data_IF_035036693121
#
_entry.id   IF_035036693121
#
_cell.length_a   1.000
_cell.length_b   1.000
_cell.length_c   1.000
_cell.angle_alpha   90.00
_cell.angle_beta   90.00
_cell.angle_gamma   90.00
#
_symmetry.space_group_name_H-M   'P 1'
#
loop_
_entity.id
_entity.type
_entity.pdbx_description
1 polymer ?
#
# COMPACT_ATOMS: atom_id res chain seq x y z
N UNK A 1 -19.49 -22.84 0.40
CA UNK A 1 -19.94 -22.79 1.87
C UNK A 1 -19.60 -23.19 3.02
N UNK A 2 -19.52 -23.94 3.50
CA UNK A 2 -18.84 -24.63 4.91
C UNK A 2 -18.07 -23.90 5.23
N UNK A 3 -16.60 -23.96 4.59
CA UNK A 3 -15.32 -23.24 4.49
C UNK A 3 -15.35 -22.03 5.01
N UNK A 4 -16.37 -21.05 4.25
CA UNK A 4 -16.55 -19.53 4.01
C UNK A 4 -17.36 -18.88 5.90
N UNK A 5 -18.41 -20.06 6.32
CA UNK A 5 -18.73 -20.00 7.59
C UNK A 5 -17.93 -20.51 8.35
N UNK A 6 -17.44 -21.11 8.33
CA UNK A 6 -16.37 -21.70 9.59
C UNK A 6 -15.04 -20.60 9.85
N UNK A 7 -14.62 -19.87 8.59
CA UNK A 7 -13.93 -18.67 8.46
C UNK A 7 -14.29 -17.61 9.32
N UNK A 8 -15.60 -16.96 9.03
CA UNK A 8 -16.49 -16.07 9.69
C UNK A 8 -16.59 -16.34 10.83
N UNK A 9 -16.29 -17.75 11.12
CA UNK A 9 -16.56 -17.63 13.02
C UNK A 9 -15.40 -17.72 13.68
N UNK A 10 -14.24 -18.28 12.50
CA UNK A 10 -13.28 -18.06 13.34
C UNK A 10 -12.67 -16.78 13.24
N UNK A 11 -12.56 -16.02 12.78
CA UNK A 11 -12.55 -14.39 13.12
C UNK A 11 -13.54 -13.58 13.60
N UNK A 12 -14.29 -14.33 14.36
CA UNK A 12 -15.15 -13.53 15.25
C UNK A 12 -16.29 -12.65 14.59
N UNK A 13 -16.34 -12.47 13.62
CA UNK A 13 -17.32 -12.06 12.40
C UNK A 13 -18.70 -12.21 12.83
N UNK A 14 -19.10 -11.65 13.98
CA UNK A 14 -20.71 -11.61 14.16
C UNK A 14 -21.09 -10.65 13.02
N UNK A 15 -22.56 -10.72 12.71
CA UNK A 15 -23.12 -10.11 11.25
C UNK A 15 -23.27 -8.80 11.76
N UNK A 16 -23.19 -7.99 13.13
CA UNK A 16 -23.12 -6.49 13.34
C UNK A 16 -21.33 -5.38 12.37
N UNK A 17 -20.09 -6.45 12.20
CA UNK A 17 -19.11 -5.98 12.08
C UNK A 17 -19.34 -5.89 11.01
N UNK A 18 -20.14 -5.55 9.76
CA UNK A 18 -20.39 -5.56 8.46
C UNK A 18 -21.11 -4.18 7.89
N UNK A 19 -21.13 -3.50 8.46
CA UNK A 19 -21.99 -2.51 8.20
C UNK A 19 -20.95 -1.04 8.58
N UNK A 20 -19.33 -1.36 8.19
CA UNK A 20 -18.27 -0.48 8.58
C UNK A 20 -17.10 0.19 7.66
N UNK A 21 -18.20 1.07 6.42
CA UNK A 21 -17.75 1.61 5.46
C UNK A 21 -17.85 1.79 4.52
N UNK A 22 -18.72 2.21 3.92
CA UNK A 22 -19.78 2.61 2.46
C UNK A 22 -18.47 3.40 2.07
N UNK A 23 -17.14 3.36 1.49
CA UNK A 23 -16.62 3.72 0.51
C UNK A 23 -15.18 3.06 0.12
N UNK A 24 -15.54 2.43 -1.04
CA UNK A 24 -15.23 1.77 -2.76
C UNK A 24 -16.61 1.50 -3.20
N UNK A 25 -16.50 2.40 -4.39
CA UNK A 25 -17.56 1.96 -5.00
C UNK A 25 -17.68 0.73 -6.18
N UNK A 26 -18.07 -0.16 -5.71
CA UNK A 26 -18.63 -1.60 -7.11
C UNK A 26 -18.78 -2.77 -6.26
N UNK A 27 -18.84 -2.56 -4.87
CA UNK A 27 -19.26 -4.22 -4.32
C UNK A 27 -20.49 -3.65 -2.77
N UNK A 28 -21.73 -4.31 -2.95
CA UNK A 28 -22.63 -4.23 -2.18
C UNK A 28 -22.10 -5.28 -1.11
N UNK A 29 -21.60 -4.79 -0.05
CA UNK A 29 -21.07 -5.63 1.46
C UNK A 29 -21.88 -6.01 1.76
N UNK A 30 -22.21 -7.01 1.20
CA UNK A 30 -22.94 -8.55 2.44
C UNK A 30 -22.46 -9.57 2.79
N UNK A 31 -21.15 -9.57 3.94
CA UNK A 31 -20.57 -10.52 4.46
C UNK A 31 -21.26 -11.83 4.03
N UNK A 32 -22.53 -12.30 3.90
CA UNK A 32 -23.28 -13.45 3.11
C UNK A 32 -23.32 -13.59 2.27
N UNK A 33 -22.85 -13.15 1.60
CA UNK A 33 -22.23 -13.36 -0.07
C UNK A 33 -20.59 -14.27 -0.04
N UNK A 34 -20.95 -15.51 -0.59
CA UNK A 34 -19.33 -16.36 -0.74
C UNK A 34 -18.44 -15.44 -1.90
N UNK A 35 -17.27 -15.13 -1.70
CA UNK A 35 -16.71 -14.24 -2.67
C UNK A 35 -15.88 -15.38 -3.27
N UNK A 36 -16.27 -14.10 -4.71
CA UNK A 36 -15.92 -14.79 -5.84
C UNK A 36 -14.39 -14.77 -6.39
N UNK A 37 -13.45 -14.61 -4.99
CA UNK A 37 -12.07 -14.68 -5.42
C UNK A 37 -11.42 -15.90 -5.29
N UNK A 38 -11.92 -16.38 -5.45
CA UNK A 38 -11.49 -18.45 -5.33
C UNK A 38 -11.52 -18.55 -7.25
N UNK A 39 -12.13 -17.84 -7.81
CA UNK A 39 -12.52 -17.63 -9.59
C UNK A 39 -10.93 -16.94 -10.20
N UNK A 40 -10.55 -16.15 -9.12
CA UNK A 40 -9.49 -15.17 -9.92
C UNK A 40 -8.31 -16.25 -9.53
N UNK A 41 -7.53 -16.11 -10.92
CA UNK A 41 -5.84 -16.71 -10.35
C UNK A 41 -4.95 -16.14 -9.22
N UNK A 42 -4.49 -17.19 -8.42
CA UNK A 42 -3.98 -16.70 -7.14
C UNK A 42 -2.80 -16.11 -7.82
N UNK A 43 -2.06 -15.99 -8.91
CA UNK A 43 -1.24 -15.27 -8.91
C UNK A 43 -1.68 -13.82 -9.18
N UNK A 44 -3.01 -13.62 -9.79
CA UNK A 44 -3.35 -12.17 -9.56
C UNK A 44 -4.14 -11.34 -8.08
N UNK A 45 -4.45 -12.71 -7.09
CA UNK A 45 -5.06 -12.45 -5.80
C UNK A 45 -3.66 -11.90 -5.49
N UNK A 46 -2.63 -12.37 -5.45
CA UNK A 46 -1.15 -12.53 -4.61
C UNK A 46 -0.49 -11.12 -5.42
N UNK A 47 -1.02 -10.45 -6.58
CA UNK A 47 -0.57 -9.48 -7.13
C UNK A 47 -1.24 -8.23 -6.32
N UNK A 48 -2.78 -8.67 -6.02
CA UNK A 48 -3.40 -7.72 -5.46
C UNK A 48 -3.22 -7.01 -4.11
N UNK A 49 -2.94 -8.09 -3.15
CA UNK A 49 -2.61 -8.29 -1.76
C UNK A 49 -0.94 -7.96 -1.90
N UNK A 50 -0.15 -8.01 -2.59
CA UNK A 50 1.07 -7.23 -2.82
C UNK A 50 0.76 -5.52 -2.99
N UNK A 51 -0.16 -4.93 -4.13
CA UNK A 51 -0.27 -3.56 -4.64
C UNK A 51 -0.62 -3.09 -3.18
N UNK A 52 -1.73 -3.85 -2.23
CA UNK A 52 -2.27 -3.20 -1.49
C UNK A 52 -1.10 -3.00 -0.20
N UNK A 53 -0.58 -3.70 0.38
CA UNK A 53 0.66 -3.80 1.41
C UNK A 53 1.72 -2.70 1.12
N UNK A 54 1.62 -2.14 -0.35
CA UNK A 54 2.83 -1.43 -0.80
C UNK A 54 1.85 0.21 -0.51
N UNK A 55 0.97 0.18 -1.41
CA UNK A 55 0.30 1.31 -0.69
C UNK A 55 -0.18 1.97 0.73
N UNK A 56 -0.33 0.79 0.79
CA UNK A 56 -0.58 1.23 2.82
C UNK A 56 0.99 1.37 3.49
N UNK A 57 2.06 0.86 2.94
CA UNK A 57 3.23 1.84 3.86
C UNK A 57 3.75 2.96 2.90
N UNK A 58 3.17 2.91 1.69
CA UNK A 58 3.63 4.26 1.09
C UNK A 58 2.97 5.07 1.38
N UNK A 59 1.63 4.93 2.15
CA UNK A 59 0.49 6.42 2.15
C UNK A 59 1.11 6.50 3.74
N UNK A 60 1.70 5.82 4.74
CA UNK A 60 2.11 6.16 5.92
C UNK A 60 4.07 6.94 5.90
N UNK A 61 4.60 6.43 4.96
CA UNK A 61 5.45 7.63 4.53
C UNK A 61 5.36 8.80 3.72
N UNK A 62 5.01 8.76 2.80
CA UNK A 62 4.25 9.89 2.24
C UNK A 62 3.62 11.34 3.31
N UNK A 63 2.49 10.85 4.03
CA UNK A 63 2.19 11.53 5.01
C UNK A 63 3.21 12.35 5.88
N UNK A 64 4.47 11.78 6.33
CA UNK A 64 5.41 12.13 6.79
C UNK A 64 6.14 12.94 6.25
N UNK A 65 6.31 13.07 4.68
CA UNK A 65 7.03 13.93 3.74
C UNK A 65 5.81 14.83 3.23
N UNK A 66 4.73 15.16 3.48
CA UNK A 66 3.95 15.67 2.87
C UNK A 66 3.68 16.77 4.44
N UNK A 67 3.76 16.51 5.54
CA UNK A 67 3.96 17.23 6.72
C UNK A 67 5.17 17.73 7.20
N UNK A 68 6.13 17.28 7.01
CA UNK A 68 6.96 18.05 6.96
C UNK A 68 7.97 19.05 5.84
N UNK A 69 7.51 18.55 4.83
CA UNK A 69 7.84 19.55 3.51
C UNK A 69 6.64 21.14 3.75
N UNK A 70 5.11 20.54 3.56
CA UNK A 70 4.22 21.71 3.95
C UNK A 70 4.46 22.99 4.64
N UNK A 71 4.99 22.35 5.80
CA UNK A 71 5.68 23.23 6.75
C UNK A 71 6.53 24.25 5.91
N UNK A 72 7.26 23.94 5.47
CA UNK A 72 8.20 24.79 4.23
C UNK A 72 7.14 26.23 3.33
N UNK A 73 6.35 25.62 2.84
CA UNK A 73 5.39 26.31 2.68
C UNK A 73 4.26 27.73 3.26
N UNK A 74 4.35 27.30 4.46
CA UNK A 74 3.68 27.88 5.72
C UNK A 74 4.48 28.79 6.43
N UNK A 75 5.80 28.63 6.17
CA UNK A 75 6.75 29.95 6.65
C UNK A 75 7.04 30.63 5.84
N UNK A 76 6.47 31.26 4.57
CA UNK A 76 6.13 32.00 4.08
C UNK A 76 7.55 33.07 3.47
N UNK A 77 7.58 34.14 3.12
CA UNK A 77 8.84 34.94 2.85
C UNK A 77 8.92 35.87 3.99
N UNK A 78 8.18 35.57 5.22
CA UNK A 78 8.81 36.48 6.09
C UNK A 78 9.31 35.72 7.68
N UNK A 79 9.84 34.63 7.37
CA UNK A 79 10.19 34.03 8.12
C UNK A 79 11.84 33.97 7.95
N UNK A 80 12.72 34.59 9.13
CA UNK A 80 14.19 34.50 9.16
C UNK A 80 14.43 33.32 8.93
N UNK A 81 15.40 33.57 8.00
CA UNK A 81 16.33 32.57 7.26
C UNK A 81 16.51 30.71 8.42
N UNK A 82 16.57 30.86 9.51
CA UNK A 82 16.17 29.79 10.24
C UNK A 82 14.92 28.49 10.12
N UNK A 83 13.86 29.73 9.96
CA UNK A 83 12.45 28.13 9.81
C UNK A 83 12.82 27.89 8.22
N UNK A 84 13.50 28.61 6.98
CA UNK A 84 13.74 28.16 5.59
C UNK A 84 14.75 26.82 5.80
N UNK A 85 15.94 27.30 6.56
CA UNK A 85 17.11 26.18 6.50
C UNK A 85 16.82 24.98 7.58
N UNK A 86 15.92 24.91 8.72
CA UNK A 86 15.47 23.98 9.17
C UNK A 86 14.45 23.15 8.50
N UNK A 87 13.42 23.93 7.87
CA UNK A 87 11.97 23.43 7.16
C UNK A 87 12.91 22.81 5.77
N UNK A 88 14.03 23.03 4.93
CA UNK A 88 14.62 22.27 3.81
C UNK A 88 15.17 21.03 4.40
N UNK A 89 15.94 21.04 5.34
CA UNK A 89 16.66 19.88 6.08
C UNK A 89 15.75 19.15 6.69
N UNK A 90 14.75 19.61 7.56
CA UNK A 90 13.65 18.00 7.55
C UNK A 90 13.06 17.46 6.73
N UNK A 91 12.66 18.38 5.36
CA UNK A 91 12.09 17.91 4.41
C UNK A 91 12.69 17.07 3.64
N UNK A 92 14.03 17.58 3.49
CA UNK A 92 14.86 16.61 2.64
C UNK A 92 15.42 15.23 3.50
N UNK A 93 15.59 15.53 4.59
CA UNK A 93 15.27 14.18 5.66
C UNK A 93 14.34 13.01 5.46
N UNK A 94 13.20 13.58 5.24
CA UNK A 94 11.74 12.72 5.03
C UNK A 94 12.03 12.52 3.66
N UNK A 95 11.88 13.39 2.69
CA UNK A 95 11.86 12.86 1.16
C UNK A 95 13.26 11.91 1.07
N UNK A 96 14.68 12.14 1.85
CA UNK A 96 15.50 11.50 1.46
C UNK A 96 15.04 9.42 2.23
N UNK A 97 14.38 9.62 3.54
CA UNK A 97 13.98 8.56 3.71
C UNK A 97 12.60 7.94 2.97
N UNK A 98 11.80 8.51 2.29
CA UNK A 98 10.92 7.87 1.03
C UNK A 98 11.95 7.56 0.05
N UNK A 99 12.79 7.66 -0.44
CA UNK A 99 13.90 7.37 -1.56
C UNK A 99 14.25 6.46 -1.24
N UNK A 100 14.72 6.20 -0.08
CA UNK A 100 15.05 4.54 0.66
C UNK A 100 14.60 3.43 1.22
N UNK A 101 13.27 4.03 1.63
CA UNK A 101 11.93 3.20 1.51
C UNK A 101 11.40 2.22 -0.24
N UNK A 102 11.99 3.25 -1.06
CA UNK A 102 11.77 2.63 -2.50
C UNK A 102 12.99 2.36 -2.81
N UNK A 103 14.13 2.32 -2.63
CA UNK A 103 15.47 1.82 -3.54
C UNK A 103 15.83 0.82 -2.86
N UNK A 104 16.27 1.26 -1.26
CA UNK A 104 16.71 0.41 -0.49
C UNK A 104 15.54 -1.20 -0.41
N UNK A 105 16.21 -1.95 -0.90
CA UNK A 105 15.87 -3.40 0.43
C UNK A 105 15.66 -3.18 1.69
N UNK A 106 14.58 -3.44 1.52
CA UNK A 106 13.57 -3.64 2.90
C UNK A 106 13.78 -4.85 3.64
N UNK A 107 14.13 -5.45 4.70
CA UNK A 107 14.25 -6.08 5.51
C UNK A 107 13.11 -7.29 5.17
N UNK A 108 12.49 -8.57 5.23
CA UNK A 108 11.91 -9.33 5.28
C UNK A 108 10.28 -9.08 6.03
N UNK A 109 10.53 -8.82 6.86
CA UNK A 109 9.39 -7.86 7.41
C UNK A 109 9.00 -6.63 7.16
N UNK A 110 9.54 -6.13 5.59
CA UNK A 110 9.07 -4.82 4.67
C UNK A 110 8.46 -5.33 3.78
N UNK A 111 7.73 -6.67 3.42
CA UNK A 111 7.38 -7.08 2.30
C UNK A 111 7.90 -7.35 1.30
N UNK A 112 9.26 -6.62 1.29
CA UNK A 112 10.26 -7.21 -0.05
C UNK A 112 11.32 -8.01 0.86
N UNK A 113 11.59 -9.50 0.34
CA UNK A 113 12.77 -10.36 0.80
C UNK A 113 13.87 -9.96 0.57
N UNK A 114 14.37 -9.10 1.08
CA UNK A 114 15.56 -8.42 1.09
C UNK A 114 15.75 -8.00 -0.63
N UNK A 115 14.94 -7.32 -1.30
CA UNK A 115 14.77 -6.45 -2.36
C UNK A 115 14.41 -5.19 -2.75
N UNK A 116 14.61 -4.01 -3.69
CA UNK A 116 13.70 -3.11 -3.66
C UNK A 116 12.70 -3.42 -4.41
N UNK A 117 11.67 -2.57 -4.11
CA UNK A 117 10.27 -2.54 -4.79
C UNK A 117 10.09 -2.23 -6.20
N UNK A 118 10.77 -1.18 -6.88
CA UNK A 118 11.31 -1.34 -7.99
C UNK A 118 11.80 -2.61 -8.93
N UNK A 119 12.89 -3.02 -8.51
CA UNK A 119 13.02 -4.72 -8.53
C UNK A 119 11.82 -5.52 -8.50
N UNK A 120 11.22 -5.48 -7.55
CA UNK A 120 10.30 -6.88 -7.51
C UNK A 120 9.20 -6.33 -8.25
N UNK A 121 8.55 -5.52 -8.69
CA UNK A 121 7.33 -4.70 -9.41
C UNK A 121 8.07 -4.73 -10.97
N UNK A 122 9.60 -4.82 -11.51
CA UNK A 122 9.86 -5.14 -12.89
C UNK A 122 9.55 -6.90 -12.80
N UNK A 123 9.81 -7.60 -12.10
CA UNK A 123 9.54 -9.21 -12.06
C UNK A 123 8.52 -9.27 -12.26
N UNK A 124 7.36 -8.72 -11.71
CA UNK A 124 5.81 -9.00 -11.45
C UNK A 124 5.39 -8.29 -13.10
N UNK A 125 6.12 -7.52 -13.43
CA UNK A 125 5.76 -7.02 -14.83
C UNK A 125 5.81 -7.77 -15.89
N UNK A 126 7.37 -8.27 -15.81
CA UNK A 126 7.98 -8.79 -17.17
C UNK A 126 7.38 -10.63 -16.79
N UNK A 127 6.53 -11.14 -15.57
CA UNK A 127 5.59 -11.98 -15.39
C UNK A 127 4.17 -12.18 -15.89
N UNK A 128 4.03 -10.67 -15.52
CA UNK A 128 2.62 -10.90 -16.45
C UNK A 128 1.89 -10.58 -17.66
N UNK A 129 3.64 -9.67 -18.51
CA UNK A 129 3.73 -9.92 -20.01
C UNK A 129 3.28 -11.11 -20.65
N UNK A 130 4.60 -11.61 -20.29
CA UNK A 130 4.86 -13.29 -20.52
C UNK A 130 3.09 -14.30 -20.36
N UNK A 131 2.43 -14.04 -18.88
CA UNK A 131 1.01 -14.62 -19.59
C UNK A 131 -0.07 -14.30 -20.01
N UNK A 132 0.42 -13.13 -20.84
CA UNK A 132 -0.23 -12.38 -21.64
C UNK A 132 -0.31 -12.70 -22.81
N UNK A 133 1.18 -12.86 -23.40
CA UNK A 133 2.29 -13.57 -24.65
C UNK A 133 1.44 -15.21 -24.49
N UNK A 134 1.84 -15.79 -23.52
CA UNK A 134 1.19 -17.53 -24.01
C UNK A 134 0.00 -17.85 -23.77
N UNK A 135 -0.88 -16.53 -23.38
CA UNK A 135 -2.01 -16.72 -23.65
C UNK A 135 -2.85 -16.02 -25.19
N UNK A 136 -2.27 -16.13 -26.15
CA UNK A 136 -2.34 -15.54 -27.16
C UNK A 136 -2.45 -16.65 -27.93
#
# INVERSE_FOLDING_TARGET
KYIWLAMKHGAGMNGTMCNADGSVTGSGSSCDDIPTIDLIPQYLRFLQEWVEHFCKQRQEKVKDVIKNCNSCKECGDTCNGECKTECKTKCKGECEKYKNFIEKSVSAAGGTSGSPWSKRWDQIYKRYSKYIEDAK
#
